data_IF_864618793968
#
_entry.id   IF_864618793968
#
_cell.length_a   1.000
_cell.length_b   1.000
_cell.length_c   1.000
_cell.angle_alpha   90.00
_cell.angle_beta   90.00
_cell.angle_gamma   90.00
#
_symmetry.space_group_name_H-M   'P 1'
#
loop_
_entity.id
_entity.type
_entity.pdbx_description
1 polymer ?
#
# COMPACT_ATOMS: atom_id res chain seq x y z
N UNK A 1 -22.24 15.09 2.73
CA UNK A 1 -21.51 15.26 3.43
C UNK A 1 -20.17 15.47 2.75
N UNK A 2 -19.91 16.48 2.58
CA UNK A 2 -18.03 16.31 1.04
C UNK A 2 -17.08 15.37 1.82
N UNK A 3 -16.57 14.78 0.63
CA UNK A 3 -15.93 13.37 0.91
C UNK A 3 -14.56 13.92 1.16
N UNK A 4 -14.20 13.95 2.26
CA UNK A 4 -12.40 14.41 2.50
C UNK A 4 -11.51 13.25 2.15
N UNK A 5 -12.54 11.52 2.52
CA UNK A 5 -11.67 10.30 2.33
C UNK A 5 -11.40 10.15 0.97
N UNK A 6 -12.11 10.76 -0.07
CA UNK A 6 -12.53 9.92 -1.70
C UNK A 6 -10.64 10.64 -2.28
N UNK A 7 -10.33 11.90 -2.01
CA UNK A 7 -9.62 12.44 -2.85
C UNK A 7 -8.22 12.36 -2.23
N UNK A 8 -7.97 10.95 -1.92
CA UNK A 8 -6.55 10.97 -1.59
C UNK A 8 -5.68 10.21 -2.40
N UNK A 9 -4.63 11.00 -2.57
CA UNK A 9 -3.66 10.85 -3.98
C UNK A 9 -2.40 10.11 -3.02
N UNK A 10 -1.41 9.24 -4.02
CA UNK A 10 0.01 8.80 -3.45
C UNK A 10 0.67 9.25 -4.33
N UNK A 11 1.95 9.42 -3.94
CA UNK A 11 2.94 10.40 -4.88
C UNK A 11 4.41 9.60 -4.59
N UNK A 12 4.84 8.51 -5.37
CA UNK A 12 6.13 8.25 -5.18
C UNK A 12 7.15 9.33 -6.14
N UNK A 13 7.96 10.01 -4.75
CA UNK A 13 9.37 10.99 -5.45
C UNK A 13 10.55 9.76 -5.83
N UNK A 14 11.34 10.32 -6.71
CA UNK A 14 12.52 10.20 -6.83
C UNK A 14 13.51 10.27 -5.80
N UNK A 15 14.20 9.67 -4.63
CA UNK A 15 14.95 10.43 -3.51
C UNK A 15 16.01 10.91 -4.33
N UNK A 16 15.96 12.39 -4.14
CA UNK A 16 16.90 13.30 -4.82
C UNK A 16 18.29 13.10 -3.82
N UNK A 17 19.12 11.91 -3.82
CA UNK A 17 20.26 11.97 -3.16
C UNK A 17 19.79 10.87 -1.50
N UNK A 18 19.97 10.02 -0.81
CA UNK A 18 20.78 8.96 0.21
C UNK A 18 20.17 7.63 0.22
N UNK A 19 21.34 6.93 0.81
CA UNK A 19 20.82 5.17 0.84
C UNK A 19 19.85 4.60 1.70
N UNK A 20 18.65 5.17 1.86
CA UNK A 20 17.39 4.60 2.24
C UNK A 20 16.29 4.05 0.90
N UNK A 21 15.33 3.53 1.52
CA UNK A 21 14.24 3.29 0.42
C UNK A 21 13.35 4.41 -0.39
N UNK A 22 12.87 4.36 -1.23
CA UNK A 22 12.14 5.03 -1.63
C UNK A 22 11.24 5.92 -1.15
N UNK A 23 10.56 6.89 -1.13
CA UNK A 23 9.37 7.24 -0.41
C UNK A 23 8.20 7.85 -1.02
N UNK A 24 7.09 7.70 -0.39
CA UNK A 24 6.00 7.81 -1.06
C UNK A 24 4.90 9.06 -0.10
N UNK A 25 4.96 10.18 -0.73
CA UNK A 25 3.81 11.44 0.08
C UNK A 25 2.16 10.15 -0.18
N UNK A 26 1.27 11.31 0.84
CA UNK A 26 -0.19 11.21 1.11
C UNK A 26 -1.14 12.40 1.00
N UNK A 27 -1.29 12.46 -0.09
CA UNK A 27 -2.12 14.16 -0.16
C UNK A 27 -3.62 13.65 -0.04
N UNK A 28 -4.37 14.86 0.88
CA UNK A 28 -5.49 14.80 0.60
C UNK A 28 -6.29 16.43 0.28
N UNK A 29 -6.81 16.32 -0.64
CA UNK A 29 -7.59 17.29 -1.08
C UNK A 29 -6.72 18.45 -1.84
N UNK A 30 -5.35 17.87 -2.13
CA UNK A 30 -4.35 18.33 -2.83
C UNK A 30 -3.33 19.29 -1.54
N UNK A 31 -3.33 18.75 -0.17
CA UNK A 31 -2.50 19.12 0.64
C UNK A 31 -1.52 18.03 1.53
N UNK A 32 -0.88 18.18 1.56
CA UNK A 32 0.33 17.31 1.91
C UNK A 32 -0.18 17.00 3.51
N UNK A 33 -0.35 15.28 3.46
CA UNK A 33 -0.91 14.80 4.92
C UNK A 33 -0.03 13.93 5.84
N UNK A 34 1.22 13.40 5.00
CA UNK A 34 2.70 12.93 5.68
C UNK A 34 2.93 11.68 4.45
N UNK A 35 3.87 10.68 5.34
CA UNK A 35 3.87 9.94 4.09
C UNK A 35 3.38 8.71 4.31
N UNK A 36 3.27 7.57 3.44
CA UNK A 36 3.22 6.65 3.34
C UNK A 36 3.59 5.49 4.21
N UNK A 37 2.67 4.88 5.20
CA UNK A 37 3.37 3.88 6.55
C UNK A 37 3.88 2.87 5.97
N UNK A 38 5.14 2.53 6.00
CA UNK A 38 5.74 1.45 5.43
C UNK A 38 5.33 0.45 6.26
N UNK A 39 4.54 -0.39 5.55
CA UNK A 39 4.41 -2.29 6.25
C UNK A 39 5.35 -3.09 5.87
N UNK A 40 6.59 -2.76 6.65
CA UNK A 40 7.13 -4.00 6.24
C UNK A 40 6.86 -5.28 5.97
N UNK A 41 7.50 -6.25 4.97
CA UNK A 41 7.43 -7.19 5.03
C UNK A 41 8.18 -8.31 4.32
N UNK A 42 8.57 -7.53 3.41
CA UNK A 42 9.92 -8.28 2.56
C UNK A 42 11.30 -7.16 2.52
N UNK A 43 10.86 -6.50 2.36
CA UNK A 43 12.52 -5.51 1.78
C UNK A 43 12.20 -4.36 3.30
N UNK A 44 13.40 -4.57 4.63
CA UNK A 44 13.74 -3.45 5.39
C UNK A 44 14.19 -2.32 5.26
N UNK A 45 14.86 -2.04 3.64
CA UNK A 45 15.65 -1.34 3.14
C UNK A 45 14.28 0.18 2.88
N UNK A 46 13.27 -0.12 2.70
CA UNK A 46 12.18 0.87 2.55
C UNK A 46 11.37 0.09 1.13
N UNK A 47 10.57 1.31 1.02
CA UNK A 47 9.81 1.08 -0.84
C UNK A 47 10.74 1.27 -1.90
N UNK A 48 9.97 0.19 -2.73
CA UNK A 48 10.45 -0.26 -3.97
C UNK A 48 9.78 0.22 -5.47
N UNK A 49 9.65 0.68 -6.46
CA UNK A 49 8.80 0.07 -7.92
C UNK A 49 9.28 0.11 -8.89
N UNK A 50 8.32 0.00 -10.01
CA UNK A 50 9.28 -0.10 -11.52
C UNK A 50 9.67 -0.99 -11.99
N UNK A 51 9.87 -2.67 -11.19
CA UNK A 51 10.35 -3.68 -11.54
C UNK A 51 9.05 -4.87 -10.95
N UNK A 52 9.30 -6.18 -11.34
CA UNK A 52 8.88 -6.97 -10.51
C UNK A 52 9.42 -7.77 -9.75
N UNK A 53 9.12 -7.76 -8.17
CA UNK A 53 10.23 -8.63 -7.55
C UNK A 53 9.12 -8.35 -6.11
N UNK A 54 10.22 -8.94 -5.26
CA UNK A 54 9.51 -8.89 -3.78
C UNK A 54 9.78 -7.56 -2.95
N UNK A 55 10.79 -6.58 -3.38
CA UNK A 55 10.93 -5.30 -2.91
C UNK A 55 9.42 -4.54 -3.31
N UNK A 56 8.99 -4.26 -4.46
CA UNK A 56 7.82 -3.69 -4.31
C UNK A 56 6.60 -4.75 -4.07
N UNK A 57 6.53 -5.46 -3.50
CA UNK A 57 5.50 -6.21 -3.00
C UNK A 57 5.24 -5.24 -1.73
N UNK A 58 6.27 -4.80 -0.97
CA UNK A 58 6.01 -4.10 0.15
C UNK A 58 4.97 -2.69 0.05
N UNK A 59 5.47 -2.00 -0.91
CA UNK A 59 4.72 -1.08 -1.64
C UNK A 59 3.32 -1.16 -2.03
N UNK A 60 3.23 -2.29 -2.77
CA UNK A 60 1.35 -2.79 -2.64
C UNK A 60 1.01 -3.22 -1.49
N UNK A 61 1.98 -3.88 -0.76
CA UNK A 61 0.85 -4.23 0.50
C UNK A 61 0.44 -2.74 1.79
N UNK A 62 1.14 -1.62 1.57
CA UNK A 62 1.39 -0.29 2.01
C UNK A 62 -0.10 0.29 1.40
N UNK A 63 0.01 0.46 0.37
CA UNK A 63 -1.04 1.19 -0.50
C UNK A 63 -2.33 0.36 0.06
N UNK A 64 -2.68 -0.64 -0.13
CA UNK A 64 -3.63 -1.32 -0.22
C UNK A 64 -4.06 -1.44 0.79
N UNK A 65 -3.20 -1.34 2.09
CA UNK A 65 -3.65 -1.16 3.90
C UNK A 65 -4.07 -0.01 4.06
N UNK A 66 -3.39 1.05 3.15
CA UNK A 66 -3.88 2.42 3.43
C UNK A 66 -5.30 2.92 2.95
N UNK A 67 -5.32 2.44 1.95
CA UNK A 67 -6.60 2.58 0.87
C UNK A 67 -7.80 1.90 1.60
N UNK A 68 -7.76 1.17 2.24
CA UNK A 68 -9.03 0.30 2.93
C UNK A 68 -9.02 0.65 4.33
N UNK A 69 -7.80 1.37 4.89
CA UNK A 69 -7.69 2.26 6.76
C UNK A 69 -8.32 1.18 7.46
N UNK A 70 -9.32 0.94 8.26
CA UNK A 70 -9.96 -0.07 9.10
C UNK A 70 -10.54 -1.35 8.71
N UNK A 71 -11.16 -1.16 7.33
CA UNK A 71 -11.40 -1.98 7.13
C UNK A 71 -10.39 -3.10 6.44
N UNK A 72 -9.11 -2.75 6.28
CA UNK A 72 -7.84 -3.75 6.36
C UNK A 72 -7.51 -4.41 7.89
N UNK A 73 -7.99 -3.59 8.55
CA UNK A 73 -7.66 -4.36 9.93
C UNK A 73 -8.18 -5.76 10.61
N UNK A 74 -7.62 -6.40 11.15
CA UNK A 74 -7.81 -7.56 11.54
C UNK A 74 -8.96 -7.28 12.63
N UNK A 75 -10.12 -7.80 12.15
CA UNK A 75 -11.47 -7.58 13.70
C UNK A 75 -10.80 -8.91 14.78
N UNK A 76 -10.24 -9.73 14.71
CA UNK A 76 -10.55 -11.06 15.94
C UNK A 76 -9.18 -10.18 16.63
N UNK A 77 -8.22 -9.54 16.31
CA UNK A 77 -6.71 -9.73 16.95
C UNK A 77 -6.92 -7.92 17.50
N UNK A 78 -7.53 -6.92 16.13
CA UNK A 78 -7.29 -5.69 16.49
C UNK A 78 -5.65 -5.51 15.80
N UNK A 79 -5.14 -6.10 15.13
CA UNK A 79 -3.35 -5.46 15.02
C UNK A 79 -2.78 -5.48 16.27
N UNK A 80 -3.22 -6.33 17.44
CA UNK A 80 -2.22 -5.99 18.93
C UNK A 80 -1.36 -7.32 18.90
N UNK A 81 -0.73 -7.18 19.10
CA UNK A 81 0.70 -8.16 19.18
C UNK A 81 -0.25 -9.23 20.37
N UNK A 82 -0.32 -10.58 19.80
CA UNK A 82 -0.67 -11.99 20.19
C UNK A 82 0.76 -12.84 20.65
N UNK A 83 0.24 -13.44 22.11
CA UNK A 83 1.34 -14.37 22.47
C UNK A 83 1.66 -15.38 21.40
N UNK A 84 0.72 -15.80 19.97
CA UNK A 84 0.71 -16.64 19.56
C UNK A 84 -0.11 -16.05 17.69
N UNK A 85 0.95 -16.38 16.51
CA UNK A 85 0.56 -15.57 15.90
C UNK A 85 -0.90 -15.51 15.64
N UNK A 86 -1.91 -14.70 15.11
CA UNK A 86 -3.01 -15.05 15.10
C UNK A 86 -3.43 -15.71 13.42
N UNK A 87 -4.21 -16.60 13.22
CA UNK A 87 -4.38 -17.39 11.91
C UNK A 87 -4.75 -16.68 11.22
N UNK A 88 -5.90 -15.63 11.14
CA UNK A 88 -6.52 -14.88 10.36
C UNK A 88 -5.80 -13.54 9.54
N UNK A 89 -4.78 -13.26 9.99
CA UNK A 89 -4.45 -12.06 9.51
C UNK A 89 -2.72 -12.44 9.16
N UNK A 90 -2.34 -11.06 8.40
CA UNK A 90 -0.46 -11.12 8.50
C UNK A 90 -0.44 -9.82 9.26
N UNK A 91 -0.15 -9.80 10.44
CA UNK A 91 0.76 -9.17 11.16
C UNK A 91 -0.46 -7.72 11.72
N UNK A 92 -1.78 -8.20 11.59
CA UNK A 92 -2.79 -7.47 11.99
C UNK A 92 -3.65 -7.26 11.01
N UNK A 93 -3.52 -7.46 9.96
CA UNK A 93 -3.71 -6.97 8.44
C UNK A 93 -4.26 -8.21 7.43
N UNK A 94 -5.54 -7.76 6.80
CA UNK A 94 -6.37 -9.00 6.32
C UNK A 94 -6.14 -9.08 4.90
N UNK A 95 -5.14 -8.32 4.51
CA UNK A 95 -4.93 -7.95 2.94
C UNK A 95 -4.59 -9.24 2.45
N UNK A 96 -4.69 -9.92 1.62
CA UNK A 96 -4.29 -11.33 1.29
C UNK A 96 -2.97 -11.20 0.61
N UNK A 97 -2.23 -12.20 0.16
CA UNK A 97 -0.85 -12.14 -0.28
C UNK A 97 -1.07 -12.15 -1.27
N UNK A 98 -2.00 -13.01 -1.99
CA UNK A 98 -2.50 -13.06 -3.64
C UNK A 98 -2.40 -11.78 -3.87
N UNK A 99 -3.51 -10.79 -3.28
CA UNK A 99 -4.05 -9.44 -3.62
C UNK A 99 -2.99 -8.64 -3.40
N UNK A 100 -1.81 -8.42 -2.66
CA UNK A 100 -0.86 -7.02 -3.18
C UNK A 100 0.60 -7.87 -4.01
N UNK A 101 0.02 -9.49 -4.11
CA UNK A 101 1.08 -9.60 -5.04
C UNK A 101 0.62 -9.40 -6.49
N UNK A 102 -0.54 -9.81 -6.55
CA UNK A 102 -0.97 -9.21 -8.04
C UNK A 102 -0.94 -7.95 -8.39
N UNK A 103 -1.39 -7.25 -7.31
CA UNK A 103 -1.57 -5.56 -7.02
C UNK A 103 0.41 -5.05 -8.00
N UNK A 104 1.23 -5.86 -7.72
CA UNK A 104 2.25 -5.91 -7.57
C UNK A 104 2.90 -5.52 -9.29
N UNK A 105 2.80 -6.84 -9.76
CA UNK A 105 2.69 -7.15 -10.90
C UNK A 105 1.53 -6.47 -12.40
N UNK A 106 0.80 -5.85 -11.40
CA UNK A 106 -0.75 -5.42 -12.38
C UNK A 106 -0.31 -3.70 -12.67
N UNK A 107 -0.05 -3.26 -11.09
CA UNK A 107 0.01 -1.52 -11.02
C UNK A 107 2.13 -1.42 -10.62
N UNK A 108 2.52 -1.74 -9.34
CA UNK A 108 3.49 -1.46 -8.66
C UNK A 108 4.88 -1.72 -9.61
N UNK A 109 4.59 -2.45 -10.46
CA UNK A 109 6.23 -2.90 -11.59
C UNK A 109 5.90 -2.14 -12.67
N UNK A 110 4.47 -1.47 -12.91
CA UNK A 110 4.82 -0.45 -13.98
C UNK A 110 5.01 0.90 -13.92
N UNK A 111 4.76 1.27 -12.06
CA UNK A 111 5.22 2.88 -12.15
C UNK A 111 6.44 3.20 -12.55
N UNK A 112 6.14 4.60 -13.18
CA UNK A 112 7.60 5.87 -13.74
C UNK A 112 8.68 5.58 -12.60
N UNK A 113 9.93 5.59 -13.33
CA UNK A 113 10.67 5.82 -11.85
C UNK A 113 10.83 7.22 -11.85
N UNK A 114 11.06 8.29 -12.77
CA UNK A 114 10.87 9.76 -12.74
C UNK A 114 9.85 10.49 -11.44
N UNK A 115 8.96 9.18 -10.63
CA UNK A 115 7.94 9.60 -10.21
C UNK A 115 6.60 9.31 -10.70
N UNK A 116 5.63 9.11 -10.17
CA UNK A 116 4.11 8.66 -10.49
C UNK A 116 2.99 9.18 -9.36
N UNK A 117 1.65 9.46 -9.71
CA UNK A 117 0.60 10.17 -9.23
C UNK A 117 -0.53 8.68 -8.98
N UNK A 118 -0.83 7.65 -7.87
CA UNK A 118 -1.81 6.88 -7.83
C UNK A 118 -2.85 7.12 -6.72
N UNK A 119 -4.10 7.39 -7.62
CA UNK A 119 -5.19 7.93 -6.42
C UNK A 119 -5.51 6.48 -5.51
N UNK A 120 -6.16 6.77 -4.32
CA UNK A 120 -7.10 6.02 -3.64
C UNK A 120 -8.05 5.31 -4.68
N UNK A 121 -9.08 6.46 -5.05
CA UNK A 121 -10.37 5.48 -6.30
C UNK A 121 -9.47 4.34 -7.03
N UNK A 122 -8.11 4.83 -8.05
CA UNK A 122 -7.59 3.46 -8.73
C UNK A 122 -7.07 2.52 -7.74
N UNK A 123 -7.04 2.65 -6.84
CA UNK A 123 -6.55 1.15 -5.77
C UNK A 123 -7.76 0.72 -5.46
N UNK A 124 -8.76 1.44 -4.75
CA UNK A 124 -10.12 0.44 -4.76
C UNK A 124 -10.87 0.07 -5.79
N UNK A 125 -10.31 0.81 -6.78
CA UNK A 125 -11.21 0.29 -8.11
C UNK A 125 -10.72 -1.04 -8.65
N UNK A 126 -8.89 -0.70 -8.51
CA UNK A 126 -8.79 -2.04 -8.94
C UNK A 126 -8.84 -3.74 -8.11
N UNK A 127 -8.76 -3.33 -6.74
CA UNK A 127 -9.31 -3.84 -5.69
C UNK A 127 -10.46 -4.94 -6.07
N UNK A 128 -11.49 -3.73 -6.83
CA UNK A 128 -12.65 -4.60 -6.32
C UNK A 128 -13.02 -5.65 -7.97
N UNK A 129 -12.03 -4.93 -8.63
CA UNK A 129 -11.94 -5.83 -9.89
C UNK A 129 -11.15 -7.36 -9.77
N UNK A 130 -10.17 -6.89 -8.93
CA UNK A 130 -9.38 -8.38 -8.75
C UNK A 130 -10.41 -9.54 -7.68
N UNK A 131 -11.47 -8.70 -7.01
CA UNK A 131 -12.03 -9.63 -5.74
C UNK A 131 -13.38 -10.50 -6.82
N UNK A 132 -14.04 -9.24 -7.56
CA UNK A 132 -14.94 -9.97 -8.73
C UNK A 132 -14.45 -10.53 -9.72
N UNK A 133 -13.35 -11.58 -9.66
CA UNK A 133 -12.92 -12.20 -10.69
C UNK A 133 -12.70 -13.38 -10.41
N UNK A 134 -13.20 -14.05 -9.34
CA UNK A 134 -13.10 -15.18 -8.48
C UNK A 134 -14.52 -16.48 -8.77
#
# INVERSE_FOLDING_TARGET
MRRYDDDICYRGCEPEQTGGGRLVTVEAGGEFVGLLPHRVKHSPTGLMWGYAGSGPADLARSLLIHSLGDAARCVVCGGAPQPQKCPWCDEGWTVPSSTYQRFTFDVIARLPDCGWTLRRSDVLDWLQRAEGCS
#
